data_IF_248963660290
#
_entry.id   IF_248963660290
#
_cell.length_a   1.000
_cell.length_b   1.000
_cell.length_c   1.000
_cell.angle_alpha   90.00
_cell.angle_beta   90.00
_cell.angle_gamma   90.00
#
_symmetry.space_group_name_H-M   'P 1'
#
loop_
_entity.id
_entity.type
_entity.pdbx_description
1 polymer ?
#
# COMPACT_ATOMS: atom_id res chain seq x y z
N UNK A 1 -17.19 -0.80 -11.94
CA UNK A 1 -16.16 -0.12 -11.43
C UNK A 1 -16.25 -0.10 -9.94
N UNK A 2 -14.96 -0.97 -9.54
CA UNK A 2 -15.40 -1.30 -8.07
C UNK A 2 -14.84 0.35 -7.74
N UNK A 3 -15.01 0.69 -6.41
CA UNK A 3 -14.30 2.02 -6.23
C UNK A 3 -13.07 1.47 -5.93
N UNK A 4 -12.12 2.58 -6.22
CA UNK A 4 -10.48 2.60 -5.92
C UNK A 4 -10.48 3.38 -4.44
N UNK A 5 -9.26 2.43 -3.90
CA UNK A 5 -9.49 2.91 -2.28
C UNK A 5 -10.17 2.61 -1.50
N UNK A 6 -10.06 0.50 -1.12
CA UNK A 6 -10.23 -0.48 -0.20
C UNK A 6 -8.66 -0.99 -0.13
N UNK A 7 -8.15 -0.04 0.84
CA UNK A 7 -7.20 -0.97 1.26
C UNK A 7 -7.03 -2.31 2.46
N UNK A 8 -6.28 -2.86 2.16
CA UNK A 8 -6.49 -4.41 3.18
C UNK A 8 -4.80 -4.52 3.65
N UNK A 9 -4.79 -4.72 4.90
CA UNK A 9 -3.60 -4.81 5.03
C UNK A 9 -3.79 -6.24 6.35
N UNK A 10 -2.22 -7.42 6.06
CA UNK A 10 -2.69 -8.39 6.53
C UNK A 10 -1.25 -8.41 7.53
N UNK A 11 -1.37 -7.78 9.13
CA UNK A 11 -0.27 -7.89 9.96
C UNK A 11 -0.71 -8.67 11.05
N UNK A 12 0.38 -9.51 11.81
CA UNK A 12 -0.01 -10.42 12.98
C UNK A 12 -0.68 -9.37 14.16
N UNK A 13 -1.59 -9.82 14.71
CA UNK A 13 -2.26 -8.86 15.83
C UNK A 13 -0.70 -9.19 17.35
N UNK A 14 -0.22 -9.56 17.38
CA UNK A 14 1.04 -10.22 18.14
C UNK A 14 2.54 -10.67 17.58
N UNK A 15 3.74 -10.59 18.28
CA UNK A 15 4.69 -10.91 17.63
C UNK A 15 5.63 -10.84 19.19
N UNK A 16 6.91 -11.54 19.03
CA UNK A 16 7.78 -11.62 20.23
C UNK A 16 8.35 -10.60 19.74
N UNK A 17 9.47 -10.27 21.26
CA UNK A 17 10.30 -8.80 21.15
C UNK A 17 11.92 -9.60 20.38
N UNK A 18 11.52 -8.68 19.04
CA UNK A 18 12.48 -9.09 18.17
C UNK A 18 12.53 -9.87 17.00
N UNK A 19 11.35 -10.46 16.93
CA UNK A 19 10.60 -11.27 15.80
C UNK A 19 10.24 -10.18 14.34
N UNK A 20 10.79 -11.27 13.58
CA UNK A 20 10.54 -10.38 12.02
C UNK A 20 9.06 -10.93 11.91
N UNK A 21 8.40 -10.27 11.33
CA UNK A 21 6.89 -10.43 10.82
C UNK A 21 7.03 -10.05 9.39
N UNK A 22 5.79 -10.73 8.92
CA UNK A 22 5.73 -10.54 7.40
C UNK A 22 4.42 -9.79 7.55
N UNK A 23 4.59 -8.87 6.13
CA UNK A 23 3.60 -7.89 6.47
C UNK A 23 2.66 -7.48 4.98
N UNK A 24 1.84 -7.99 4.50
CA UNK A 24 1.20 -7.68 3.34
C UNK A 24 0.51 -6.91 3.11
N UNK A 25 0.19 -5.48 2.40
CA UNK A 25 -0.38 -5.25 2.15
C UNK A 25 -1.15 -5.26 0.21
N UNK A 26 -2.53 -5.11 -0.08
CA UNK A 26 -3.32 -5.11 -1.05
C UNK A 26 -3.99 -3.77 -0.84
N UNK A 27 -4.13 -2.97 -2.35
CA UNK A 27 -5.26 -2.02 -2.37
C UNK A 27 -5.90 -2.16 -3.73
N UNK A 28 -6.92 -1.88 -3.82
CA UNK A 28 -7.97 -1.96 -4.86
C UNK A 28 -7.64 -0.77 -6.00
N UNK A 29 -6.47 -0.70 -6.93
CA UNK A 29 -6.56 0.27 -7.85
C UNK A 29 -6.52 -0.17 -9.00
N UNK A 30 -6.92 0.38 -9.93
CA UNK A 30 -6.30 0.07 -11.24
C UNK A 30 -5.38 0.58 -12.04
N UNK A 31 -4.63 1.15 -11.65
CA UNK A 31 -3.32 1.82 -11.86
C UNK A 31 -2.86 1.68 -13.65
N UNK A 32 -3.97 2.71 -14.44
CA UNK A 32 -4.44 2.74 -15.49
C UNK A 32 -2.95 4.23 -15.94
N UNK A 33 -2.10 3.90 -16.93
CA UNK A 33 -1.28 4.46 -16.81
C UNK A 33 -1.47 5.42 -18.53
N UNK A 34 -2.62 5.47 -18.99
CA UNK A 34 -2.70 6.12 -19.73
C UNK A 34 -2.64 5.55 -21.32
N UNK A 35 -1.99 4.75 -21.06
CA UNK A 35 -1.50 4.42 -22.73
C UNK A 35 -2.57 3.33 -23.51
N UNK A 36 -3.44 2.96 -22.50
CA UNK A 36 -4.49 2.31 -23.20
C UNK A 36 -5.67 3.08 -23.72
N UNK A 37 -6.60 2.48 -25.02
CA UNK A 37 -7.71 3.02 -25.54
C UNK A 37 -8.90 2.69 -25.32
N UNK A 38 -9.32 2.87 -25.33
CA UNK A 38 -11.25 2.35 -25.32
C UNK A 38 -11.96 2.05 -26.44
N UNK A 39 -12.76 1.33 -26.55
CA UNK A 39 -13.48 1.19 -28.13
C UNK A 39 -13.34 2.30 -28.97
N UNK A 40 -13.83 3.32 -28.64
CA UNK A 40 -14.25 4.39 -29.11
C UNK A 40 -12.45 4.67 -30.15
N UNK A 41 -11.42 4.39 -29.54
CA UNK A 41 -10.04 4.64 -30.07
C UNK A 41 -9.46 5.67 -29.31
N UNK A 42 -9.63 6.52 -28.69
CA UNK A 42 -9.79 7.20 -27.40
C UNK A 42 -8.86 7.07 -26.75
N UNK A 43 -7.64 7.63 -25.74
CA UNK A 43 -6.68 7.77 -24.52
C UNK A 43 -7.66 7.82 -23.41
N UNK A 44 -7.70 6.29 -22.62
CA UNK A 44 -8.01 6.65 -21.05
C UNK A 44 -7.36 7.44 -20.40
N UNK A 45 -7.92 8.09 -19.77
CA UNK A 45 -6.85 9.27 -18.71
C UNK A 45 -6.33 8.27 -17.58
N UNK A 46 -5.28 8.84 -17.39
CA UNK A 46 -4.24 8.03 -16.50
C UNK A 46 -4.55 8.33 -14.94
N UNK A 47 -4.73 7.20 -14.12
CA UNK A 47 -4.88 7.23 -12.84
C UNK A 47 -4.19 6.35 -12.27
N UNK A 48 -3.28 6.50 -11.41
CA UNK A 48 -2.03 5.58 -10.64
C UNK A 48 -1.53 6.07 -9.54
N UNK A 49 -1.25 5.39 -8.81
CA UNK A 49 -0.58 5.71 -7.21
C UNK A 49 0.92 6.15 -7.73
N UNK A 50 1.06 6.90 -7.15
CA UNK A 50 2.73 7.61 -7.18
C UNK A 50 3.44 6.61 -6.10
N UNK A 51 2.98 6.63 -4.62
CA UNK A 51 4.12 6.00 -4.10
C UNK A 51 2.90 5.00 -2.66
N UNK A 52 4.23 4.30 -2.01
CA UNK A 52 3.03 3.33 -0.68
C UNK A 52 4.48 3.82 0.59
N UNK A 53 3.89 4.14 1.78
CA UNK A 53 4.79 4.38 2.89
C UNK A 53 4.16 3.75 4.00
N UNK A 54 5.01 2.70 4.28
CA UNK A 54 4.79 2.53 5.90
C UNK A 54 5.51 2.90 6.97
N UNK A 55 4.62 3.57 8.07
CA UNK A 55 5.27 3.96 9.67
C UNK A 55 4.60 3.11 10.47
N UNK A 56 5.75 2.80 11.52
CA UNK A 56 6.26 2.08 12.41
C UNK A 56 5.87 3.58 13.77
N UNK A 57 5.07 3.67 14.34
CA UNK A 57 5.07 4.63 15.61
C UNK A 57 5.75 5.85 14.66
N UNK A 58 5.21 6.20 13.88
CA UNK A 58 5.50 7.57 13.44
C UNK A 58 6.66 7.76 12.48
N UNK A 59 7.71 6.90 12.46
CA UNK A 59 9.00 6.94 11.84
C UNK A 59 8.66 5.42 10.64
N UNK A 60 9.02 6.10 9.44
CA UNK A 60 9.06 5.11 8.48
C UNK A 60 10.06 3.98 8.30
N UNK A 61 9.34 3.10 7.78
CA UNK A 61 10.06 1.60 7.82
C UNK A 61 10.25 1.50 6.37
N UNK A 62 9.41 1.27 5.63
CA UNK A 62 9.31 0.95 4.39
C UNK A 62 8.65 1.83 3.27
N UNK A 63 9.35 2.10 2.23
CA UNK A 63 8.46 3.10 1.12
C UNK A 63 9.19 2.17 -0.20
N UNK A 64 7.86 2.30 -1.16
CA UNK A 64 8.09 2.27 -2.10
C UNK A 64 7.22 3.23 -3.59
N UNK A 65 7.86 3.04 -4.63
CA UNK A 65 7.54 4.16 -5.81
C UNK A 65 7.09 3.11 -7.14
N UNK A 66 5.56 3.65 -7.08
CA UNK A 66 4.96 2.96 -8.25
C UNK A 66 5.56 3.95 -9.67
N UNK A 67 5.14 3.23 -10.72
CA UNK A 67 5.67 3.61 -12.02
C UNK A 67 4.66 2.53 -13.17
N UNK A 68 5.12 2.99 -14.45
CA UNK A 68 4.52 2.39 -15.30
C UNK A 68 5.27 0.72 -14.96
N UNK A 69 4.28 -0.20 -15.41
CA UNK A 69 4.63 -1.32 -15.47
C UNK A 69 3.91 -2.01 -13.76
N UNK A 70 3.85 -1.50 -12.91
CA UNK A 70 3.11 -1.72 -11.62
C UNK A 70 1.70 -2.12 -12.55
N UNK A 71 1.24 -3.69 -11.81
CA UNK A 71 0.21 -4.46 -12.17
C UNK A 71 -1.33 -3.58 -11.54
N UNK A 72 -2.53 -3.05 -11.90
CA UNK A 72 -3.49 -3.40 -11.01
C UNK A 72 -3.46 -4.53 -9.84
N UNK A 73 -4.54 -3.42 -8.63
CA UNK A 73 -4.26 -3.91 -7.59
C UNK A 73 -3.41 -3.83 -6.74
N UNK A 74 -1.98 -3.13 -6.41
CA UNK A 74 -1.11 -3.37 -6.18
C UNK A 74 -0.63 -3.92 -5.00
N UNK A 75 -0.24 -5.23 -4.65
CA UNK A 75 0.00 -6.43 -3.81
C UNK A 75 2.01 -6.24 -3.54
N UNK A 76 1.98 -5.76 -2.37
CA UNK A 76 3.38 -5.59 -1.42
C UNK A 76 3.44 -6.23 -0.19
N UNK A 77 4.32 -7.24 -0.35
CA UNK A 77 5.07 -7.90 0.42
C UNK A 77 6.22 -7.83 1.34
N UNK A 78 6.38 -6.74 2.73
CA UNK A 78 7.78 -6.68 3.17
C UNK A 78 7.93 -7.32 4.67
N UNK A 79 8.95 -7.47 5.26
CA UNK A 79 9.39 -7.81 6.59
C UNK A 79 9.50 -6.73 7.81
N UNK A 80 8.88 -6.97 8.57
CA UNK A 80 9.06 -5.21 10.03
C UNK A 80 9.97 -6.58 10.92
N UNK A 81 11.16 -6.13 11.57
CA UNK A 81 11.18 -6.43 12.98
C UNK A 81 10.50 -5.50 14.39
N UNK A 82 9.79 -6.64 15.35
CA UNK A 82 8.92 -5.75 16.26
C UNK A 82 9.53 -5.75 17.50
N UNK A 83 10.31 -5.13 18.04
CA UNK A 83 10.94 -4.92 19.14
C UNK A 83 10.01 -4.77 20.77
N UNK A 84 8.81 -3.83 20.14
CA UNK A 84 7.59 -3.60 21.02
C UNK A 84 6.33 -3.13 20.62
N UNK A 85 5.28 -2.99 21.57
CA UNK A 85 4.04 -2.68 20.81
C UNK A 85 4.05 -1.83 19.84
N UNK A 86 3.39 -1.77 18.53
CA UNK A 86 3.96 -1.01 17.31
C UNK A 86 2.82 -0.68 16.77
N UNK A 87 2.72 0.83 16.42
CA UNK A 87 0.80 1.18 15.57
C UNK A 87 1.70 1.49 13.96
N UNK A 88 1.41 0.49 13.05
CA UNK A 88 1.37 0.39 11.69
C UNK A 88 0.05 2.12 11.02
N UNK A 89 1.25 2.53 10.02
CA UNK A 89 0.02 3.60 9.00
C UNK A 89 0.87 3.12 8.23
N UNK A 90 -0.28 2.74 6.75
CA UNK A 90 0.21 2.29 5.87
C UNK A 90 -0.71 3.56 4.90
N UNK A 91 -0.08 3.74 3.97
CA UNK A 91 -0.24 5.17 3.23
C UNK A 91 -0.10 5.31 1.71
N UNK A 92 -0.83 4.88 0.66
CA UNK A 92 -0.68 4.90 -0.85
C UNK A 92 -1.12 6.61 -0.98
N UNK A 93 -0.61 7.19 -1.89
CA UNK A 93 -0.40 8.58 -2.67
C UNK A 93 -0.93 8.16 -4.24
N UNK A 94 -2.01 8.60 -4.38
CA UNK A 94 -2.13 9.13 -5.84
C UNK A 94 -1.32 9.86 -6.58
N UNK A 95 -1.03 9.94 -7.97
CA UNK A 95 -0.27 11.26 -8.96
C UNK A 95 -1.02 11.99 -8.29
N UNK A 96 -2.04 12.53 -8.63
CA UNK A 96 -3.30 13.75 -8.18
C UNK A 96 -3.03 14.11 -6.46
N UNK A 97 -1.96 13.79 -5.81
CA UNK A 97 -2.21 14.04 -4.16
C UNK A 97 -3.41 12.89 -3.34
N UNK A 98 -4.14 12.79 -4.01
CA UNK A 98 -5.07 12.00 -3.20
C UNK A 98 -4.37 11.00 -2.19
N UNK A 99 -4.81 10.71 -1.10
CA UNK A 99 -3.94 9.19 -0.28
C UNK A 99 -5.25 8.91 0.34
N UNK A 100 -4.45 6.90 0.37
CA UNK A 100 -5.59 6.28 0.93
C UNK A 100 -4.81 5.48 2.04
N UNK A 101 -5.23 5.75 3.32
CA UNK A 101 -4.59 4.85 4.37
C UNK A 101 -5.51 3.68 5.38
N UNK A 102 -4.61 2.62 5.47
CA UNK A 102 -4.73 1.53 6.89
C UNK A 102 -3.95 2.30 7.46
N UNK A 103 -4.33 1.09 8.72
CA UNK A 103 -3.81 1.36 10.23
C UNK A 103 -4.05 -0.28 10.62
N UNK A 104 -2.85 -1.29 11.22
CA UNK A 104 -2.78 -2.08 11.99
C UNK A 104 -2.04 -1.71 13.14
N UNK A 105 -2.06 -2.99 14.19
CA UNK A 105 -1.56 -2.22 15.63
C UNK A 105 -0.97 -4.04 15.88
N UNK A 106 0.19 -4.22 16.31
CA UNK A 106 1.19 -5.33 16.94
C UNK A 106 1.37 -5.26 18.54
N UNK A 107 0.61 -6.15 19.41
CA UNK A 107 1.14 -6.31 20.61
C UNK A 107 2.44 -6.62 20.66
N UNK A 108 3.10 -6.50 22.10
CA UNK A 108 4.16 -7.74 22.60
C UNK A 108 3.57 -8.61 23.53
N UNK A 109 4.54 -9.72 23.25
CA UNK A 109 3.86 -10.97 24.42
C UNK A 109 4.95 -10.56 25.60
#
# INVERSE_FOLDING_TARGET
>A
MTAPGRPRVRVPARATPGEVIEIRTLIDHPMETGLRKNADGNPIPRDMLASFTALANGAEVFSAVFRNATSANPYLVFHARIDGPTAFTFIWTHEDGRTEQATATVAVN
#
